data_IF_082541298729
#
_entry.id   IF_082541298729
#
_cell.length_a   1.000
_cell.length_b   1.000
_cell.length_c   1.000
_cell.angle_alpha   90.00
_cell.angle_beta   90.00
_cell.angle_gamma   90.00
#
_symmetry.space_group_name_H-M   'P 1'
#
loop_
_entity.id
_entity.type
_entity.pdbx_description
1 polymer ?
#
# COMPACT_ATOMS: atom_id res chain seq x y z
N UNK A 1 -7.86 -7.40 4.14
CA UNK A 1 -6.45 -6.96 3.58
C UNK A 1 -6.08 -7.54 2.46
N UNK A 2 -5.41 -7.18 1.44
CA UNK A 2 -4.90 -7.37 0.00
C UNK A 2 -3.45 -6.97 -0.36
N UNK A 3 -2.29 -7.98 -0.59
CA UNK A 3 -0.98 -7.17 -0.83
C UNK A 3 -1.15 -7.18 -2.33
N UNK A 4 -0.19 -5.92 -2.88
CA UNK A 4 0.06 -5.86 -4.04
C UNK A 4 0.90 -7.16 -4.91
N UNK A 5 1.09 -7.69 -5.94
CA UNK A 5 1.35 -8.60 -6.01
C UNK A 5 3.02 -8.70 -6.81
N UNK A 6 3.11 -6.97 -7.13
CA UNK A 6 4.48 -6.88 -7.68
C UNK A 6 5.28 -5.62 -6.86
N UNK A 7 6.39 -5.42 -6.48
CA UNK A 7 7.25 -4.84 -6.29
C UNK A 7 6.78 -3.45 -6.71
N UNK A 8 6.51 -2.12 -5.90
CA UNK A 8 6.30 -0.72 -6.08
C UNK A 8 7.04 0.30 -5.41
N UNK A 9 7.30 1.48 -6.60
CA UNK A 9 8.01 2.26 -6.24
C UNK A 9 7.16 2.93 -4.75
N UNK A 10 7.73 2.66 -3.77
CA UNK A 10 7.22 3.75 -2.49
C UNK A 10 7.45 5.38 -2.59
N UNK A 11 8.23 5.39 -3.38
CA UNK A 11 8.06 6.92 -3.57
C UNK A 11 6.15 7.80 -3.91
N UNK A 12 5.77 6.94 -4.05
CA UNK A 12 4.15 6.92 -4.57
C UNK A 12 3.42 7.03 -3.25
N UNK A 13 2.61 8.32 -3.08
CA UNK A 13 1.96 9.02 -2.35
C UNK A 13 0.62 8.30 -2.17
N UNK A 14 -0.53 9.41 -2.22
CA UNK A 14 -1.94 8.41 -1.75
C UNK A 14 -2.34 8.60 -3.38
N UNK A 15 -2.21 9.32 -3.61
CA UNK A 15 -3.09 8.98 -5.33
C UNK A 15 -2.26 8.45 -6.15
N UNK A 16 -0.68 7.94 -5.79
CA UNK A 16 -0.17 7.08 -6.68
C UNK A 16 -0.44 5.61 -6.06
N UNK A 17 -0.52 5.29 -5.21
CA UNK A 17 -1.09 4.37 -4.38
C UNK A 17 -2.50 3.67 -4.35
N UNK A 18 -3.60 4.75 -4.44
CA UNK A 18 -4.91 4.81 -4.81
C UNK A 18 -5.74 4.16 -6.05
N UNK A 19 -4.53 4.41 -7.15
CA UNK A 19 -4.56 3.78 -8.42
C UNK A 19 -4.08 2.89 -8.58
N UNK A 20 -3.12 2.37 -8.11
CA UNK A 20 -2.73 0.84 -7.92
C UNK A 20 -3.66 0.29 -7.35
N UNK A 21 -4.56 0.29 -6.45
CA UNK A 21 -5.67 -0.37 -5.91
C UNK A 21 -6.73 -0.35 -6.79
N UNK A 22 -7.49 0.60 -7.41
CA UNK A 22 -8.60 1.05 -8.17
C UNK A 22 -7.95 -0.01 -9.66
N UNK A 23 -7.09 0.23 -10.20
CA UNK A 23 -6.49 -0.30 -11.45
C UNK A 23 -5.28 -2.00 -11.37
N UNK A 24 -5.25 -1.69 -10.41
CA UNK A 24 -3.91 -2.59 -9.87
C UNK A 24 -4.77 -4.02 -9.57
N UNK A 25 -5.43 -3.74 -8.39
CA UNK A 25 -5.82 -4.88 -7.54
C UNK A 25 -7.54 -4.50 -7.80
N UNK A 26 -8.49 -3.45 -8.33
CA UNK A 26 -9.41 -4.07 -8.87
C UNK A 26 -10.34 -3.73 -7.63
N UNK A 27 -9.90 -3.26 -6.66
CA UNK A 27 -10.73 -2.98 -5.24
C UNK A 27 -10.84 -1.06 -5.09
N UNK A 28 -11.93 -0.99 -4.26
CA UNK A 28 -12.61 0.07 -3.66
C UNK A 28 -11.74 0.80 -2.55
N UNK A 29 -10.42 1.62 -2.63
CA UNK A 29 -9.76 1.90 -2.03
C UNK A 29 -10.49 2.92 -1.00
N UNK A 30 -11.66 3.31 -1.22
CA UNK A 30 -12.88 3.77 0.04
C UNK A 30 -12.89 2.89 1.03
N UNK A 31 -13.01 1.26 0.90
CA UNK A 31 -13.61 0.22 1.41
C UNK A 31 -13.20 0.00 3.21
N UNK A 32 -12.19 0.72 3.65
CA UNK A 32 -11.46 0.17 4.59
C UNK A 32 -10.55 -0.56 5.09
N UNK A 33 -10.62 -1.28 3.79
CA UNK A 33 -9.87 -2.53 3.85
C UNK A 33 -8.01 -2.31 3.53
N UNK A 34 -6.80 -2.97 4.28
CA UNK A 34 -5.61 -2.86 4.46
C UNK A 34 -5.08 -3.19 2.97
N UNK A 35 -4.68 -2.26 2.29
CA UNK A 35 -4.02 -2.36 1.17
C UNK A 35 -1.96 -2.14 1.26
N UNK A 36 -1.48 -3.47 1.14
CA UNK A 36 -0.06 -3.44 1.61
C UNK A 36 0.36 -3.49 0.07
N UNK A 37 1.96 -2.38 0.55
CA UNK A 37 2.95 -2.29 -0.78
C UNK A 37 4.20 -2.60 -0.13
N UNK A 38 5.21 -3.57 -1.01
CA UNK A 38 6.54 -3.19 -0.68
C UNK A 38 7.25 -3.07 -2.00
N UNK A 39 8.38 -2.43 -1.21
CA UNK A 39 9.47 -1.69 -2.66
C UNK A 39 10.30 -3.68 -3.27
N UNK A 40 10.60 -3.13 -4.07
CA UNK A 40 11.77 -4.26 -4.56
C UNK A 40 12.76 -4.97 -3.62
N UNK A 41 13.64 -4.34 -2.98
CA UNK A 41 14.40 -4.86 -1.81
C UNK A 41 13.59 -5.47 -0.51
N UNK A 42 12.52 -5.49 -0.16
CA UNK A 42 11.32 -5.94 0.82
C UNK A 42 11.75 -5.22 1.52
N UNK A 43 12.70 -4.14 2.02
CA UNK A 43 12.97 -3.64 3.02
C UNK A 43 11.93 -2.17 3.41
N UNK A 44 11.01 -1.71 2.77
CA UNK A 44 10.28 -0.54 2.99
C UNK A 44 9.02 -1.33 2.98
N UNK A 45 7.81 -0.99 3.22
CA UNK A 45 5.96 -1.10 3.31
C UNK A 45 5.61 -0.08 3.56
N UNK A 46 4.16 0.08 2.91
CA UNK A 46 2.90 1.44 2.93
C UNK A 46 2.35 0.00 2.95
N UNK A 47 1.20 0.62 4.14
CA UNK A 47 -0.49 0.02 4.22
C UNK A 47 -1.31 1.63 3.95
N UNK A 48 -1.53 1.38 2.63
CA UNK A 48 -3.33 2.50 2.60
C UNK A 48 -4.17 1.89 2.86
N UNK A 49 -5.37 2.81 3.53
CA UNK A 49 -6.09 2.44 4.03
C UNK A 49 -7.09 3.42 4.37
N UNK A 50 -8.70 3.83 3.97
CA UNK A 50 -9.70 4.70 4.40
C UNK A 50 -9.56 4.64 5.67
N UNK A 51 -9.99 5.86 6.64
CA UNK A 51 -10.42 5.34 8.21
C UNK A 51 -11.99 5.17 8.48
N UNK A 52 -12.36 6.33 7.39
CA UNK A 52 -13.65 6.72 7.45
C UNK A 52 -13.44 8.24 7.56
N UNK A 53 -12.47 8.61 7.13
CA UNK A 53 -12.58 10.61 7.35
C UNK A 53 -11.71 10.90 6.11
N UNK A 54 -10.15 9.79 6.18
CA UNK A 54 -9.14 10.27 5.29
C UNK A 54 -8.65 9.04 4.82
N UNK A 55 -7.73 9.16 3.58
CA UNK A 55 -6.87 8.08 3.50
C UNK A 55 -5.43 8.31 4.05
N UNK A 56 -5.23 7.40 4.60
CA UNK A 56 -4.04 6.78 5.51
C UNK A 56 -2.81 6.05 4.77
N UNK A 57 -1.44 6.44 5.10
CA UNK A 57 -0.43 5.78 5.06
C UNK A 57 0.62 5.69 5.51
N UNK A 58 0.65 4.37 6.09
CA UNK A 58 1.54 3.81 6.92
C UNK A 58 2.50 3.23 6.83
N UNK A 59 3.99 4.29 6.68
CA UNK A 59 5.00 3.75 6.44
C UNK A 59 5.83 3.12 7.42
N UNK A 60 5.90 1.53 6.71
CA UNK A 60 7.03 0.86 7.91
C UNK A 60 8.51 0.32 6.99
N UNK A 61 9.87 0.16 8.20
CA UNK A 61 11.24 -0.04 7.48
C UNK A 61 10.83 -1.68 7.88
N UNK A 62 11.25 -2.49 7.34
CA UNK A 62 10.97 -3.96 7.57
C UNK A 62 12.61 -4.30 7.86
N UNK A 63 12.68 -5.12 9.06
CA UNK A 63 13.97 -5.55 9.34
C UNK A 63 13.73 -7.48 8.77
N UNK A 64 15.06 -7.56 8.02
CA UNK A 64 14.55 -9.01 7.75
C UNK A 64 15.44 -9.65 8.45
N UNK A 65 14.40 -10.68 9.37
CA UNK A 65 15.23 -11.29 10.62
C UNK A 65 16.19 -12.36 9.43
N UNK A 66 17.86 -13.13 10.29
CA UNK A 66 18.12 -13.46 9.79
C UNK A 66 18.08 -14.94 10.20
#
# INVERSE_FOLDING_TARGET
>A
MFAFPAAVDLRKGYDGLYGLVETGLKQDPMSGDLFLFVNESRKLCKVLVWDGSGLCIFQKRLVIGN
#
